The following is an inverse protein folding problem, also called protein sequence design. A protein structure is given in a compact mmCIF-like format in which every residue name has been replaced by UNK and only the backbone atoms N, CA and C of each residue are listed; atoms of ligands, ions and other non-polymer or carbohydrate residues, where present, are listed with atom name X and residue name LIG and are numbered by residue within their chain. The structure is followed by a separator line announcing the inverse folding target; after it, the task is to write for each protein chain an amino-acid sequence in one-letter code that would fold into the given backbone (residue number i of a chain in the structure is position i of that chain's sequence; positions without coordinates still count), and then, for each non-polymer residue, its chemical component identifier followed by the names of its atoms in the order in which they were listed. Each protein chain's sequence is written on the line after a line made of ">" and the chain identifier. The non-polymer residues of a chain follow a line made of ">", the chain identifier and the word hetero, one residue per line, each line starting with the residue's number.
data_IF_339655016304
#
_entry.id   IF_339655016304
#
_cell.length_a   1.000
_cell.length_b   1.000
_cell.length_c   1.000
_cell.angle_alpha   90.00
_cell.angle_beta   90.00
_cell.angle_gamma   90.00
#
_symmetry.space_group_name_H-M   'P 1'
#
loop_
_entity.id
_entity.type
_entity.pdbx_description
1 polymer ?
#
# COMPACT_ATOMS: atom_id res chain seq x y z
N UNK A 1 -16.66 38.51 -55.64
CA UNK A 1 -17.12 38.93 -54.20
C UNK A 1 -17.46 38.05 -53.51
N UNK A 2 -16.20 37.35 -52.54
CA UNK A 2 -16.29 36.52 -51.36
C UNK A 2 -17.03 36.02 -50.86
N UNK A 3 -16.68 34.22 -51.07
CA UNK A 3 -17.08 33.40 -50.40
C UNK A 3 -16.90 32.96 -48.96
N UNK A 4 -18.27 33.03 -48.30
CA UNK A 4 -17.80 32.80 -46.60
C UNK A 4 -17.93 31.78 -46.54
N UNK A 5 -17.03 30.98 -45.66
CA UNK A 5 -16.64 29.94 -45.01
C UNK A 5 -17.21 30.07 -43.61
N UNK A 6 -18.44 29.56 -43.36
CA UNK A 6 -18.90 29.26 -41.66
C UNK A 6 -18.41 27.85 -41.13
N UNK A 7 -17.18 28.59 -40.31
CA UNK A 7 -17.04 27.39 -39.59
C UNK A 7 -18.07 26.90 -38.17
N UNK A 8 -18.32 26.30 -38.33
CA UNK A 8 -19.11 26.19 -37.17
C UNK A 8 -17.95 25.70 -35.79
N UNK A 9 -17.73 26.03 -35.13
CA UNK A 9 -17.14 26.33 -33.51
C UNK A 9 -17.92 24.91 -32.61
N UNK A 10 -17.61 23.49 -32.79
CA UNK A 10 -18.14 23.00 -32.03
C UNK A 10 -17.82 23.17 -30.22
N UNK A 11 -18.82 23.41 -29.33
CA UNK A 11 -18.22 23.94 -27.78
C UNK A 11 -18.05 22.79 -26.89
N UNK A 12 -16.85 22.16 -27.01
CA UNK A 12 -16.93 20.67 -26.21
C UNK A 12 -17.27 21.41 -24.77
N UNK A 13 -18.93 21.02 -23.92
CA UNK A 13 -18.72 21.09 -22.95
C UNK A 13 -18.05 20.25 -21.98
N UNK A 14 -16.47 19.95 -21.52
CA UNK A 14 -15.98 19.23 -20.74
C UNK A 14 -17.24 18.81 -19.48
N UNK A 15 -17.81 17.79 -19.62
CA UNK A 15 -17.86 17.21 -17.82
C UNK A 15 -17.11 16.82 -16.93
N UNK A 16 -17.46 17.39 -16.39
CA UNK A 16 -16.33 17.11 -14.86
C UNK A 16 -16.34 15.42 -15.00
N UNK A 17 -15.36 14.59 -15.53
CA UNK A 17 -15.29 13.43 -14.82
C UNK A 17 -15.12 13.10 -13.19
N UNK A 18 -16.07 12.72 -12.41
CA UNK A 18 -16.31 12.79 -11.09
C UNK A 18 -15.48 11.33 -11.37
N UNK A 19 -14.49 11.27 -10.29
CA UNK A 19 -13.87 10.02 -10.17
C UNK A 19 -14.98 8.77 -9.06
N UNK A 20 -14.66 7.80 -9.30
CA UNK A 20 -16.09 7.44 -9.52
C UNK A 20 -15.63 5.91 -8.28
N UNK A 21 -16.44 6.03 -7.32
CA UNK A 21 -15.90 4.89 -6.08
C UNK A 21 -16.99 3.38 -6.97
N UNK A 22 -17.09 3.70 -8.05
CA UNK A 22 -17.10 1.96 -9.16
C UNK A 22 -16.02 1.42 -9.45
N UNK A 23 -15.18 1.40 -8.63
CA UNK A 23 -14.37 0.12 -8.68
C UNK A 23 -14.51 -1.30 -8.71
N UNK A 24 -15.21 -2.07 -10.01
CA UNK A 24 -15.97 -3.02 -9.47
C UNK A 24 -15.29 -3.93 -8.83
N UNK A 25 -15.77 -5.17 -7.92
CA UNK A 25 -15.78 -6.30 -6.97
C UNK A 25 -14.82 -6.92 -8.17
N UNK A 26 -13.53 -7.96 -8.64
CA UNK A 26 -13.36 -8.80 -9.43
C UNK A 26 -13.50 -9.89 -9.43
N UNK A 27 -13.48 -10.42 -8.16
CA UNK A 27 -14.17 -11.50 -7.29
C UNK A 27 -15.12 -11.58 -6.14
N UNK A 28 -16.50 -11.29 -6.73
CA UNK A 28 -17.34 -11.32 -6.06
C UNK A 28 -18.03 -12.64 -5.42
N UNK A 29 -17.61 -13.67 -5.25
CA UNK A 29 -17.58 -15.13 -4.56
C UNK A 29 -16.44 -15.24 -3.59
N UNK A 30 -15.75 -13.92 -3.11
CA UNK A 30 -14.66 -14.01 -2.39
C UNK A 30 -14.94 -12.87 -1.79
N UNK A 31 -14.14 -12.83 -0.57
CA UNK A 31 -13.99 -11.49 0.28
C UNK A 31 -12.79 -10.87 -0.22
N UNK A 32 -11.67 -11.50 -0.86
CA UNK A 32 -10.61 -10.79 -1.67
C UNK A 32 -11.34 -10.44 -2.81
N UNK A 33 -10.98 -9.09 -3.01
CA UNK A 33 -11.16 -7.52 -4.33
C UNK A 33 -11.04 -8.67 -5.49
N UNK A 34 -10.09 -9.45 -5.83
CA UNK A 34 -9.51 -9.88 -6.82
C UNK A 34 -8.37 -11.16 -6.25
N UNK A 35 -9.07 -12.21 -7.04
CA UNK A 35 -7.89 -13.53 -6.96
C UNK A 35 -6.74 -13.22 -7.31
N UNK A 36 -5.65 -14.59 -6.33
CA UNK A 36 -4.54 -14.09 -6.66
C UNK A 36 -3.80 -14.58 -7.93
N UNK A 37 -2.79 -14.27 -8.28
CA UNK A 37 -2.39 -14.16 -9.55
C UNK A 37 -0.46 -14.39 -9.16
N UNK A 38 0.07 -15.61 -9.62
CA UNK A 38 1.25 -15.49 -9.92
C UNK A 38 2.39 -14.80 -10.76
N UNK A 39 2.83 -14.03 -9.43
CA UNK A 39 3.50 -12.94 -10.57
C UNK A 39 4.81 -13.35 -10.75
N UNK A 40 5.57 -14.01 -10.55
CA UNK A 40 6.81 -15.05 -10.75
C UNK A 40 6.65 -16.26 -10.03
N UNK A 41 7.37 -17.14 -10.69
CA UNK A 41 7.33 -18.89 -10.14
C UNK A 41 7.39 -18.11 -8.68
N UNK A 42 6.25 -19.42 -8.03
CA UNK A 42 6.21 -19.13 -6.46
C UNK A 42 6.35 -18.07 -5.84
N UNK A 43 6.06 -17.05 -6.25
CA UNK A 43 5.51 -15.46 -5.87
C UNK A 43 4.37 -14.99 -6.12
N UNK A 44 2.97 -15.37 -5.22
CA UNK A 44 1.64 -14.92 -5.53
C UNK A 44 0.89 -13.48 -4.85
N UNK A 45 0.22 -13.13 -5.29
CA UNK A 45 -0.58 -11.65 -4.94
C UNK A 45 -1.87 -12.00 -5.06
N UNK A 46 -2.69 -11.56 -4.23
CA UNK A 46 -3.84 -10.97 -4.08
C UNK A 46 -4.26 -9.58 -4.73
N UNK A 47 -4.53 -8.42 -5.34
CA UNK A 47 -4.41 -7.38 -5.49
C UNK A 47 -5.30 -7.13 -4.91
N UNK A 48 -5.19 -5.83 -4.31
CA UNK A 48 -6.48 -5.06 -3.60
C UNK A 48 -6.79 -4.26 -4.45
N UNK A 49 -7.95 -3.43 -4.17
CA UNK A 49 -8.73 -2.39 -5.00
C UNK A 49 -7.70 -1.55 -4.66
N UNK A 50 -6.99 -0.42 -5.44
CA UNK A 50 -6.76 0.99 -5.93
C UNK A 50 -7.57 2.07 -5.18
N UNK A 51 -8.32 1.68 -4.42
CA UNK A 51 -9.26 2.49 -3.88
C UNK A 51 -9.58 2.50 -2.21
N UNK A 52 -9.78 3.14 -1.63
CA UNK A 52 -10.25 3.45 -0.03
C UNK A 52 -11.08 1.80 0.41
N UNK A 53 -10.94 1.94 1.69
CA UNK A 53 -11.48 0.55 2.13
C UNK A 53 -12.51 0.71 2.30
N UNK A 54 -13.60 -0.33 1.67
CA UNK A 54 -15.02 0.17 1.41
C UNK A 54 -16.17 -1.00 2.24
N UNK A 55 -17.01 -1.72 2.34
CA UNK A 55 -17.58 -2.74 2.58
C UNK A 55 -17.74 -3.50 1.41
N UNK A 56 -17.51 -2.90 0.25
CA UNK A 56 -17.78 -3.78 -0.89
C UNK A 56 -16.49 -4.63 -1.72
N UNK A 57 -15.02 -3.61 -1.28
CA UNK A 57 -14.04 -4.39 -1.32
C UNK A 57 -13.29 -5.28 -0.12
N UNK A 58 -14.33 -5.34 0.95
CA UNK A 58 -14.22 -6.23 2.33
C UNK A 58 -13.21 -5.74 2.89
N UNK A 59 -12.53 -4.14 2.94
CA UNK A 59 -11.25 -3.78 3.26
C UNK A 59 -9.84 -4.19 2.75
N UNK A 60 -10.43 -5.01 1.64
CA UNK A 60 -8.98 -5.32 0.82
C UNK A 60 -8.64 -4.78 -0.04
N UNK A 61 -7.54 -3.72 0.14
CA UNK A 61 -7.06 -2.48 -0.60
C UNK A 61 -5.52 -2.62 -0.78
N UNK A 62 -4.83 -3.19 -0.31
CA UNK A 62 -3.18 -3.51 -0.18
C UNK A 62 -3.64 -5.18 -0.47
N UNK A 63 -1.71 -5.02 -1.45
CA UNK A 63 -1.61 -6.38 -2.16
C UNK A 63 -1.66 -7.39 -0.39
N UNK A 64 -2.46 -8.62 -0.31
CA UNK A 64 -2.33 -9.94 0.09
C UNK A 64 -1.24 -10.79 -0.69
N UNK A 65 -0.06 -10.74 -0.43
CA UNK A 65 1.26 -11.85 -0.89
C UNK A 65 1.89 -12.95 -0.24
N UNK A 66 1.94 -14.38 -1.06
CA UNK A 66 2.67 -15.16 -0.39
C UNK A 66 3.86 -15.90 -1.50
N UNK A 67 4.29 -16.59 -0.52
CA UNK A 67 5.42 -17.22 -0.77
C UNK A 67 5.75 -18.63 -1.10
N UNK A 68 5.36 -19.29 -1.85
CA UNK A 68 5.07 -21.04 -2.07
C UNK A 68 6.64 -21.49 -1.94
N UNK A 69 7.34 -21.97 -1.02
CA UNK A 69 8.51 -23.01 -0.86
C UNK A 69 7.88 -24.55 -0.37
N UNK A 70 9.05 -25.38 -0.41
CA UNK A 70 9.38 -26.69 0.07
C UNK A 70 8.74 -27.24 1.03
N UNK A 71 9.04 -26.04 1.95
CA UNK A 71 9.14 -26.24 3.69
C UNK A 71 8.17 -25.29 3.97
N UNK A 72 7.22 -24.55 3.32
CA UNK A 72 5.73 -23.66 3.88
C UNK A 72 5.45 -22.72 2.89
N UNK A 73 4.82 -21.95 3.51
CA UNK A 73 4.21 -20.95 2.72
C UNK A 73 4.76 -19.69 3.49
N UNK A 74 5.13 -18.70 3.42
CA UNK A 74 5.50 -17.06 4.03
C UNK A 74 4.26 -16.27 3.37
N UNK A 75 3.09 -15.76 4.32
CA UNK A 75 2.38 -15.04 3.87
C UNK A 75 2.90 -13.47 4.32
N UNK A 76 2.47 -12.52 3.40
CA UNK A 76 2.57 -11.36 3.76
C UNK A 76 1.92 -9.93 3.51
N UNK A 77 1.60 -9.57 4.63
CA UNK A 77 0.28 -9.06 5.27
C UNK A 77 -0.79 -9.92 5.81
N UNK A 78 -1.08 -9.45 6.63
CA UNK A 78 -2.59 -10.48 7.52
C UNK A 78 -3.96 -10.72 7.28
N UNK A 79 -3.89 -8.74 6.38
CA UNK A 79 -5.39 -8.90 5.73
C UNK A 79 -6.49 -7.41 6.82
N UNK A 80 -6.75 -6.95 6.09
CA UNK A 80 -8.13 -6.14 7.29
C UNK A 80 -8.93 -6.83 7.49
N UNK A 81 -9.08 -8.09 7.57
CA UNK A 81 -9.97 -8.91 8.79
C UNK A 81 -9.79 -10.71 8.87
N UNK A 82 -10.39 -11.20 10.11
CA UNK A 82 -10.05 -12.39 9.86
C UNK A 82 -11.10 -13.52 8.76
N UNK A 83 -11.82 -12.29 8.29
CA UNK A 83 -12.62 -13.05 6.80
C UNK A 83 -11.60 -13.08 5.94
N UNK A 84 -11.46 -12.09 5.73
CA UNK A 84 -10.10 -11.70 4.34
C UNK A 84 -8.98 -12.53 4.66
N UNK A 85 -8.56 -12.64 5.44
CA UNK A 85 -7.48 -13.37 5.77
C UNK A 85 -7.97 -15.02 5.52
N UNK A 86 -8.88 -15.64 5.97
CA UNK A 86 -9.22 -17.12 5.88
C UNK A 86 -9.75 -17.02 4.25
N UNK A 87 -10.19 -16.09 3.38
CA UNK A 87 -10.41 -15.98 2.35
C UNK A 87 -8.73 -15.76 1.05
N UNK A 88 -8.01 -15.39 1.52
CA UNK A 88 -6.68 -15.64 0.93
C UNK A 88 -5.89 -17.27 1.53
N UNK A 89 -6.48 -17.82 2.70
CA UNK A 89 -5.89 -18.99 3.37
C UNK A 89 -6.20 -20.07 2.69
N UNK A 90 -7.99 -20.29 1.75
CA UNK A 90 -8.75 -20.81 0.94
C UNK A 90 -7.75 -20.96 -0.12
N UNK A 91 -7.56 -19.49 -0.76
CA UNK A 91 -6.64 -19.86 -1.94
C UNK A 91 -5.27 -20.39 -2.12
N UNK A 92 -4.36 -20.06 -1.19
CA UNK A 92 -3.40 -20.49 -0.60
C UNK A 92 -3.30 -22.65 -0.59
N UNK A 93 -4.26 -22.86 -0.45
CA UNK A 93 -4.28 -24.37 0.25
C UNK A 93 -5.12 -24.74 -1.40
N UNK A 94 -5.54 -24.09 -2.72
CA UNK A 94 -5.58 -24.67 -3.83
C UNK A 94 -4.51 -24.73 -4.37
N UNK A 95 -3.55 -23.95 -4.19
CA UNK A 95 -2.05 -23.35 -5.03
C UNK A 95 -1.48 -24.81 -4.17
N UNK A 96 -1.25 -25.11 -3.30
CA UNK A 96 0.01 -25.91 -2.78
C UNK A 96 -0.88 -26.46 -1.14
N UNK A 97 -0.44 -27.93 -0.88
CA UNK A 97 -0.58 -28.45 0.80
C UNK A 97 0.53 -28.32 1.91
N UNK A 98 1.09 -27.14 1.58
CA UNK A 98 2.01 -26.77 2.48
C UNK A 98 1.27 -26.05 3.12
N UNK A 99 2.22 -25.91 4.64
CA UNK A 99 1.55 -25.02 5.53
C UNK A 99 2.04 -23.90 5.35
N UNK A 100 0.87 -23.08 6.00
CA UNK A 100 1.70 -21.21 6.59
C UNK A 100 2.24 -21.30 7.81
N UNK A 101 3.61 -20.83 7.98
CA UNK A 101 4.51 -21.04 8.50
C UNK A 101 4.74 -20.01 8.94
N UNK A 102 4.59 -18.79 8.08
CA UNK A 102 4.79 -17.44 8.75
C UNK A 102 3.78 -16.53 8.29
N UNK A 103 3.74 -15.24 8.96
CA UNK A 103 2.67 -14.66 8.69
C UNK A 103 4.01 -13.04 8.59
N UNK A 104 3.97 -12.17 7.87
CA UNK A 104 4.84 -10.91 7.64
C UNK A 104 4.33 -9.52 7.48
N UNK A 105 4.17 -8.63 8.29
CA UNK A 105 3.23 -7.82 8.32
C UNK A 105 3.96 -6.47 7.93
N UNK A 106 3.38 -5.55 6.98
CA UNK A 106 4.14 -4.28 5.76
C UNK A 106 4.35 -3.28 6.54
N UNK A 107 3.94 -2.92 7.73
CA UNK A 107 3.75 -2.12 8.65
C UNK A 107 2.21 -2.52 10.06
N UNK A 108 2.27 -1.29 10.97
CA UNK A 108 1.14 -1.33 11.62
C UNK A 108 -0.25 -1.36 11.33
N UNK A 109 -0.44 -0.98 9.87
CA UNK A 109 -1.93 -0.43 9.27
C UNK A 109 -2.93 -1.30 9.65
N UNK A 110 -4.16 -1.08 9.22
CA UNK A 110 -5.34 -1.94 9.57
C UNK A 110 -5.41 -2.88 8.44
N UNK A 111 -5.40 -2.83 7.12
CA UNK A 111 -5.71 -3.33 6.08
C UNK A 111 -4.10 -4.83 6.32
N UNK A 112 -3.40 -4.60 7.05
CA UNK A 112 -2.34 -5.45 7.11
C UNK A 112 -2.49 -6.00 8.30
N UNK A 113 -2.45 -5.37 9.19
CA UNK A 113 -2.65 -6.45 10.70
C UNK A 113 -3.98 -7.25 11.22
N UNK A 114 -5.18 -6.61 10.76
CA UNK A 114 -6.14 -6.73 11.37
C UNK A 114 -6.49 -8.42 11.36
N UNK A 115 -6.41 -8.68 10.09
CA UNK A 115 -6.48 -10.51 10.02
C UNK A 115 -5.38 -11.35 10.60
N UNK A 116 -4.61 -10.50 11.36
CA UNK A 116 -3.39 -11.51 12.72
C UNK A 116 -4.39 -12.31 12.79
N UNK A 117 -5.77 -11.93 13.66
CA UNK A 117 -6.30 -12.79 14.96
C UNK A 117 -6.53 -14.37 13.61
N UNK A 118 -6.91 -14.29 12.73
CA UNK A 118 -7.45 -15.85 12.21
C UNK A 118 -5.42 -16.58 11.96
N UNK A 119 -4.64 -15.86 11.56
CA UNK A 119 -3.58 -16.83 11.76
C UNK A 119 -2.94 -16.97 12.89
N UNK A 120 -2.76 -16.27 14.34
CA UNK A 120 -3.13 -16.47 15.49
C UNK A 120 -3.40 -17.30 15.94
N UNK A 121 -4.82 -17.71 15.24
CA UNK A 121 -5.94 -18.82 15.80
C UNK A 121 -5.71 -20.16 15.43
N UNK A 122 -4.47 -20.21 14.45
CA UNK A 122 -4.25 -21.02 13.58
C UNK A 122 -2.64 -21.44 13.99
N UNK A 123 -2.31 -20.77 15.20
CA UNK A 123 -1.10 -20.91 15.65
C UNK A 123 0.24 -20.44 14.87
N UNK A 124 -0.55 -19.84 13.62
CA UNK A 124 1.23 -19.25 12.58
C UNK A 124 1.65 -18.48 13.53
N UNK A 125 2.84 -18.04 13.89
CA UNK A 125 3.91 -16.76 14.12
C UNK A 125 3.97 -16.22 13.06
N UNK A 126 3.97 -14.57 13.52
CA UNK A 126 3.46 -13.53 13.20
C UNK A 126 4.66 -12.08 13.36
N UNK A 127 5.58 -12.25 12.38
CA UNK A 127 6.63 -10.90 12.28
C UNK A 127 6.37 -9.42 11.78
N UNK A 128 6.97 -8.34 13.11
CA UNK A 128 6.30 -7.25 12.29
C UNK A 128 7.79 -6.28 12.87
N UNK A 129 8.04 -5.25 12.24
CA UNK A 129 8.77 -4.13 12.63
C UNK A 129 8.52 -3.95 14.33
N UNK A 130 9.27 -3.23 14.82
CA UNK A 130 9.28 -2.80 16.31
C UNK A 130 8.40 -1.48 16.42
N UNK A 131 8.62 -0.95 15.69
CA UNK A 131 7.49 0.24 15.42
C UNK A 131 5.98 0.16 14.71
N UNK A 132 6.20 -0.89 14.05
CA UNK A 132 4.76 -1.72 13.64
C UNK A 132 4.10 -2.25 14.60
N UNK A 133 4.72 -3.06 15.62
CA UNK A 133 4.09 -3.62 16.88
C UNK A 133 3.98 -2.22 17.58
N UNK A 134 4.51 -1.51 18.13
CA UNK A 134 4.31 -0.13 18.48
C UNK A 134 2.98 0.11 18.39
N UNK A 135 2.61 0.84 16.92
CA UNK A 135 1.43 1.22 16.07
C UNK A 135 0.14 0.14 16.85
N UNK A 136 0.77 -1.61 16.62
CA UNK A 136 -0.64 -2.34 16.73
C UNK A 136 -1.02 -2.10 18.49
N UNK A 137 -0.11 -1.70 19.49
CA UNK A 137 -0.36 -1.51 20.87
C UNK A 137 -1.09 -0.46 21.08
N UNK A 138 -0.35 0.38 20.60
CA UNK A 138 -0.98 2.14 20.67
C UNK A 138 -2.35 2.07 20.04
N UNK A 139 -2.34 1.84 18.87
CA UNK A 139 -3.97 2.21 17.83
C UNK A 139 -4.92 1.04 16.88
N UNK A 140 -4.17 0.01 17.52
CA UNK A 140 -5.05 -1.52 16.97
C UNK A 140 -6.80 -1.33 17.69
N UNK A 141 -7.12 -0.67 18.98
CA UNK A 141 -8.36 -0.78 19.34
C UNK A 141 -8.67 0.55 18.20
N UNK A 142 -8.34 1.61 18.43
CA UNK A 142 -9.65 2.25 16.69
C UNK A 142 -9.04 1.97 15.97
N UNK A 143 -7.96 1.47 15.03
CA UNK A 143 -8.15 0.71 14.27
C UNK A 143 -9.10 -0.14 13.30
N UNK A 144 -9.19 -1.06 14.79
CA UNK A 144 -10.50 -2.48 14.84
C UNK A 144 -12.10 -1.26 14.61
N UNK A 145 -12.15 -0.23 15.50
CA UNK A 145 -13.19 0.28 15.27
C UNK A 145 -13.91 0.72 13.93
N UNK A 146 -12.86 1.13 13.66
CA UNK A 146 -12.80 2.05 12.24
C UNK A 146 -13.29 1.10 11.48
N UNK A 147 -12.64 -0.30 11.43
CA UNK A 147 -12.54 -0.94 10.43
C UNK A 147 -14.06 -1.24 10.46
N UNK A 148 -14.64 -2.19 12.02
CA UNK A 148 -15.99 -2.49 12.08
C UNK A 148 -16.91 -1.62 11.76
N UNK A 149 -17.04 -0.06 11.39
CA UNK A 149 -18.00 1.12 11.05
C UNK A 149 -17.93 0.74 9.37
N UNK A 150 -16.92 0.60 8.25
CA UNK A 150 -17.00 0.36 6.81
C UNK A 150 -17.55 -1.37 6.69
N UNK A 151 -16.84 -1.66 7.52
CA UNK A 151 -16.91 -3.91 7.42
C UNK A 151 -18.51 -3.93 7.55
N UNK A 152 -19.01 -4.04 8.77
CA UNK A 152 -20.24 -4.25 9.32
C UNK A 152 -20.14 -5.79 9.90
N UNK A 153 -20.94 -6.87 9.09
CA UNK A 153 -20.63 -7.89 9.25
C UNK A 153 -19.03 -8.87 8.82
N UNK A 154 -18.82 -8.36 7.67
CA UNK A 154 -17.63 -8.72 7.17
C UNK A 154 -16.21 -8.43 8.06
N UNK A 155 -16.68 -7.80 9.31
CA UNK A 155 -15.71 -7.47 10.45
C UNK A 155 -15.37 -8.18 11.44
N UNK A 156 -16.81 -9.30 11.32
CA UNK A 156 -16.95 -10.33 12.34
C UNK A 156 -15.88 -11.71 12.51
N UNK A 157 -15.74 -12.30 13.91
CA UNK A 157 -14.33 -12.65 14.16
C UNK A 157 -13.04 -11.75 13.98
N UNK A 158 -13.09 -10.94 13.42
CA UNK A 158 -11.80 -9.87 13.89
C UNK A 158 -11.24 -9.15 15.63
N UNK A 159 -10.40 -9.17 15.87
CA UNK A 159 -9.78 -8.84 17.33
C UNK A 159 -8.26 -8.57 16.81
N UNK A 160 -8.27 -7.47 17.45
CA UNK A 160 -6.50 -7.20 17.68
C UNK A 160 -5.61 -7.81 18.50
N UNK A 161 -4.57 -8.93 17.69
CA UNK A 161 -3.78 -8.91 18.01
C UNK A 161 -2.31 -8.73 17.39
N UNK A 162 -1.57 -8.45 18.69
CA UNK A 162 -0.23 -8.20 18.19
C UNK A 162 0.72 -8.94 17.57
N UNK A 163 1.64 -8.75 16.88
CA UNK A 163 2.74 -9.79 16.41
C UNK A 163 3.39 -10.17 17.32
N UNK A 164 3.73 -11.47 17.30
CA UNK A 164 4.54 -12.12 18.20
C UNK A 164 5.77 -11.74 18.44
N UNK A 165 6.52 -12.18 17.03
CA UNK A 165 7.99 -12.01 16.44
C UNK A 165 8.38 -10.36 16.23
N UNK A 166 9.79 -9.81 16.29
CA UNK A 166 9.46 -8.80 15.80
C UNK A 166 11.62 -8.39 15.19
N UNK A 167 11.91 -7.51 14.44
CA UNK A 167 13.04 -7.37 14.15
C UNK A 167 12.87 -5.69 14.22
N UNK A 168 14.56 -5.23 13.80
CA UNK A 168 14.60 -3.55 13.72
C UNK A 168 15.04 -3.37 12.43
N UNK A 169 16.93 -3.80 12.08
CA UNK A 169 16.96 -3.49 10.96
C UNK A 169 16.88 -4.17 9.49
N UNK A 170 16.40 -6.11 10.29
CA UNK A 170 16.78 -7.00 9.15
C UNK A 170 16.52 -8.24 9.72
N UNK A 171 15.93 -9.11 9.54
CA UNK A 171 15.64 -10.08 9.80
C UNK A 171 15.45 -11.48 8.68
N UNK A 172 16.80 -12.52 8.48
CA UNK A 172 16.68 -13.32 8.09
C UNK A 172 15.91 -15.12 7.90
N UNK A 173 14.92 -15.51 6.89
CA UNK A 173 14.52 -16.40 6.76
C UNK A 173 14.74 -17.38 5.37
N UNK A 174 15.29 -18.49 5.95
CA UNK A 174 15.50 -19.61 4.91
C UNK A 174 14.86 -20.71 5.21
N UNK A 175 14.23 -21.06 3.91
CA UNK A 175 12.81 -21.89 4.04
C UNK A 175 12.65 -22.33 2.56
N UNK A 176 12.84 -23.83 2.58
CA UNK A 176 13.03 -24.25 1.41
C UNK A 176 13.92 -24.31 0.55
N UNK A 177 15.15 -24.10 0.74
CA UNK A 177 16.28 -23.77 0.05
C UNK A 177 16.07 -21.81 -0.35
N UNK A 178 15.11 -21.46 0.03
CA UNK A 178 15.18 -19.85 -0.66
C UNK A 178 15.40 -18.88 0.44
N UNK A 179 16.56 -17.76 0.20
CA UNK A 179 16.55 -16.77 1.45
C UNK A 179 15.70 -15.53 1.06
N UNK A 180 14.56 -15.39 2.14
CA UNK A 180 13.66 -14.38 2.60
C UNK A 180 14.61 -13.50 3.40
N UNK A 181 15.03 -12.16 2.98
CA UNK A 181 15.07 -10.76 3.80
C UNK A 181 14.24 -9.91 3.78
N UNK A 182 14.20 -10.02 5.15
CA UNK A 182 12.79 -8.97 5.66
C UNK A 182 13.36 -7.65 6.19
N UNK A 183 13.22 -6.59 5.50
CA UNK A 183 13.99 -5.65 6.21
C UNK A 183 12.99 -4.04 6.13
N UNK A 184 13.96 -3.26 7.21
CA UNK A 184 13.61 -1.65 7.37
C UNK A 184 14.78 -0.99 6.57
N UNK A 185 13.99 -0.64 5.27
CA UNK A 185 15.53 0.21 4.77
C UNK A 185 15.46 1.82 5.39
N UNK A 186 14.47 2.17 6.35
CA UNK A 186 14.29 3.70 6.75
C UNK A 186 12.88 3.66 6.85
N UNK A 187 12.80 5.34 7.71
CA UNK A 187 11.64 6.38 7.36
C UNK A 187 11.20 5.88 6.17
N UNK A 188 10.06 6.33 5.57
CA UNK A 188 8.51 6.13 4.25
C UNK A 188 7.12 6.48 4.77
N UNK A 189 6.53 5.89 3.99
CA UNK A 189 5.11 5.57 4.31
C UNK A 189 4.70 5.93 6.39
N UNK A 190 5.04 4.70 6.71
CA UNK A 190 4.80 5.10 7.77
C UNK A 190 5.62 4.19 9.08
N UNK A 191 5.13 3.85 10.00
CA UNK A 191 5.93 3.43 11.45
C UNK A 191 6.55 1.97 10.80
N UNK A 192 7.36 1.45 10.85
CA UNK A 192 7.91 0.09 11.09
C UNK A 192 7.64 -0.36 9.43
N UNK A 193 7.84 0.11 8.50
CA UNK A 193 7.71 0.07 7.14
C UNK A 193 8.69 -1.15 6.32
N UNK A 194 8.07 -2.29 6.26
CA UNK A 194 9.09 -3.40 6.12
C UNK A 194 8.77 -4.05 4.63
N UNK A 195 10.01 -4.30 4.12
CA UNK A 195 10.13 -4.64 2.78
C UNK A 195 10.51 -6.72 2.75
N UNK A 196 10.19 -7.23 2.06
CA UNK A 196 10.39 -8.72 1.84
C UNK A 196 10.93 -8.76 0.16
N UNK A 197 12.61 -8.65 0.47
CA UNK A 197 13.50 -9.19 -0.58
C UNK A 197 13.81 -10.37 -0.91
N UNK A 198 14.10 -10.84 -1.99
CA UNK A 198 14.46 -12.51 -2.51
C UNK A 198 15.46 -12.03 -3.25
N UNK A 199 16.85 -11.73 -2.97
CA UNK A 199 17.77 -11.79 -4.09
C UNK A 199 17.46 -12.78 -5.17
N UNK A 200 17.62 -14.02 -4.50
CA UNK A 200 17.71 -15.15 -5.65
C UNK A 200 16.51 -15.05 -7.53
N UNK A 201 15.89 -14.38 -6.31
CA UNK A 201 14.35 -14.00 -7.89
C UNK A 201 14.46 -12.37 -8.21
N UNK A 202 15.80 -11.71 -7.31
CA UNK A 202 15.25 -10.25 -8.00
C UNK A 202 13.76 -9.67 -8.15
N UNK A 203 13.42 -10.09 -7.13
CA UNK A 203 11.82 -9.72 -6.51
C UNK A 203 11.39 -9.00 -4.94
N UNK A 204 11.14 -7.88 -5.15
CA UNK A 204 10.76 -7.13 -3.62
C UNK A 204 8.93 -7.10 -3.38
N UNK A 205 8.34 -7.31 -2.29
CA UNK A 205 7.17 -7.11 -1.73
C UNK A 205 7.59 -6.22 -0.72
N UNK A 206 7.93 -4.66 -1.55
CA UNK A 206 7.77 -3.24 -1.23
C UNK A 206 6.99 -3.14 -0.03
N UNK A 207 5.75 -3.49 0.37
CA UNK A 207 4.98 -2.89 1.38
C UNK A 207 4.83 -1.42 0.99
N UNK A 208 4.43 -0.40 2.16
CA UNK A 208 3.93 0.86 1.33
C UNK A 208 4.85 2.38 1.35
N UNK A 209 6.09 1.57 0.97
CA UNK A 209 7.14 2.20 0.56
C UNK A 209 6.76 2.48 -1.30
N UNK A 210 6.28 1.69 -1.52
CA UNK A 210 6.02 2.05 -3.17
C UNK A 210 4.69 2.05 -3.36
N UNK A 211 4.49 2.33 -4.35
CA UNK A 211 2.82 2.72 -4.62
C UNK A 211 3.17 2.46 -6.33
N UNK A 212 1.70 1.86 -6.74
CA UNK A 212 1.58 1.92 -8.19
C UNK A 212 -0.25 1.99 -8.55
N UNK A 213 -0.59 2.88 -9.48
CA UNK A 213 -1.63 3.02 -10.08
C UNK A 213 -2.81 4.01 -8.81
N UNK A 214 -2.31 3.95 -7.70
CA UNK A 214 -3.05 4.54 -6.38
C UNK A 214 -2.39 5.97 -6.28
N UNK A 215 -2.87 6.72 -5.91
CA UNK A 215 -1.96 7.65 -5.18
C UNK A 215 -1.35 7.31 -3.61
N UNK A 216 -0.11 7.54 -3.61
CA UNK A 216 -0.25 7.14 -2.21
C UNK A 216 -0.24 8.19 -1.01
N UNK A 217 -1.00 8.23 -0.13
CA UNK A 217 -1.35 9.16 1.17
C UNK A 217 -0.25 9.54 2.37
N UNK A 218 -0.50 10.58 2.53
CA UNK A 218 0.57 11.03 3.36
C UNK A 218 -0.24 11.11 4.99
N UNK A 219 0.27 10.71 5.59
CA UNK A 219 -0.04 10.77 7.04
C UNK A 219 0.36 11.99 7.78
N UNK A 220 0.08 12.75 8.98
CA UNK A 220 0.55 13.33 9.82
C UNK A 220 2.08 13.19 10.10
N UNK A 221 2.77 11.96 10.89
CA UNK A 221 3.49 11.30 11.07
C UNK A 221 4.20 11.04 10.17
N UNK A 222 4.13 10.94 8.60
CA UNK A 222 4.80 10.21 7.77
C UNK A 222 5.57 11.85 7.45
N UNK A 223 7.16 11.70 7.39
CA UNK A 223 8.22 12.00 6.81
C UNK A 223 8.48 12.07 5.36
N UNK A 224 8.22 12.97 4.55
CA UNK A 224 7.94 13.13 3.15
C UNK A 224 9.43 13.06 2.30
N UNK A 225 10.36 13.78 3.46
CA UNK A 225 11.61 14.00 3.09
C UNK A 225 12.68 12.65 2.99
N UNK A 226 12.80 12.27 4.30
CA UNK A 226 12.72 10.99 5.06
C UNK A 226 12.57 9.60 3.69
N UNK A 227 11.34 9.49 3.15
CA UNK A 227 10.60 8.55 1.98
C UNK A 227 11.71 8.81 1.30
N UNK A 228 11.19 9.97 0.31
CA UNK A 228 12.55 10.51 -0.62
C UNK A 228 13.68 9.72 -0.73
N UNK A 229 14.76 10.00 0.33
CA UNK A 229 15.84 9.65 1.12
C UNK A 229 16.30 7.78 0.68
N UNK A 230 15.43 7.47 1.58
CA UNK A 230 15.08 5.71 1.80
C UNK A 230 14.87 5.26 0.60
N UNK A 231 13.44 5.53 -0.47
CA UNK A 231 13.18 5.37 -1.82
C UNK A 231 14.45 5.12 -2.53
N UNK A 232 14.73 6.53 -2.54
CA UNK A 232 16.42 6.64 -3.91
C UNK A 232 17.06 6.19 -3.50
N UNK A 233 17.96 6.14 -2.56
CA UNK A 233 18.77 5.06 -1.59
C UNK A 233 18.58 3.78 -1.67
N UNK A 234 18.32 3.16 -0.36
CA UNK A 234 17.84 1.63 0.20
C UNK A 234 17.32 1.11 -0.57
N UNK A 235 16.34 1.62 -0.89
CA UNK A 235 15.42 0.55 -1.88
C UNK A 235 15.34 0.56 -3.09
N UNK A 236 16.06 1.43 -3.87
CA UNK A 236 16.37 1.31 -5.32
C UNK A 236 17.46 0.51 -5.50
N UNK A 237 18.48 0.48 -4.51
CA UNK A 237 19.61 -0.15 -4.21
C UNK A 237 19.33 -1.49 -3.87
N UNK A 238 18.66 -2.10 -3.73
CA UNK A 238 17.94 -3.36 -3.79
C UNK A 238 18.18 -4.45 -5.35
N UNK A 239 18.37 -3.47 -6.91
CA UNK A 239 18.59 -3.78 -7.76
C UNK A 239 16.96 -4.70 -8.27
N UNK A 240 15.94 -4.24 -7.88
CA UNK A 240 15.34 -5.82 -8.27
C UNK A 240 14.42 -5.38 -9.01
N UNK A 241 14.18 -6.62 -9.80
CA UNK A 241 13.47 -6.91 -11.64
C UNK A 241 12.40 -6.38 -11.30
N UNK A 242 11.33 -7.40 -10.16
CA UNK A 242 9.75 -7.33 -9.72
C UNK A 242 9.82 -6.34 -8.80
N UNK A 243 8.92 -5.48 -8.76
CA UNK A 243 8.66 -5.18 -7.38
C UNK A 243 6.87 -5.21 -7.22
N UNK A 244 6.22 -5.51 -6.12
CA UNK A 244 4.77 -6.03 -5.94
C UNK A 244 4.87 -4.85 -4.81
N UNK A 245 4.60 -3.45 -4.77
CA UNK A 245 3.92 -2.66 -4.25
C UNK A 245 2.75 -2.88 -2.93
N UNK A 246 3.07 -2.02 -2.17
CA UNK A 246 2.17 -1.78 -1.19
C UNK A 246 0.83 -1.98 -1.30
N UNK A 247 0.29 -1.40 -2.54
CA UNK A 247 -0.81 -1.02 -3.13
C UNK A 247 -0.73 -1.35 -4.98
N UNK A 248 -1.76 -1.29 -5.44
CA UNK A 248 -1.79 -1.62 -7.13
C UNK A 248 -0.88 -2.33 -7.35
N UNK A 249 -1.16 -3.11 -8.71
CA UNK A 249 -0.45 -4.02 -9.61
C UNK A 249 1.07 -4.55 -9.48
N UNK A 250 0.93 -5.50 -9.39
CA UNK A 250 2.73 -6.08 -9.75
C UNK A 250 3.67 -5.29 -10.75
N UNK A 251 4.35 -5.05 -10.78
CA UNK A 251 5.17 -4.10 -11.75
C UNK A 251 6.95 -3.87 -11.56
N UNK A 252 7.40 -2.96 -11.71
CA UNK A 252 9.21 -2.33 -11.65
C UNK A 252 9.15 -1.62 -11.13
N UNK A 253 10.64 -1.24 -11.32
CA UNK A 253 11.11 -0.39 -10.20
C UNK A 253 10.91 1.32 -10.80
N UNK A 254 10.93 0.85 -12.32
CA UNK A 254 10.34 2.53 -13.09
C UNK A 254 9.52 3.29 -12.63
N UNK A 255 7.93 2.25 -12.77
CA UNK A 255 7.00 2.53 -12.36
C UNK A 255 6.99 3.01 -10.80
N UNK A 256 7.28 2.54 -10.07
CA UNK A 256 7.08 2.54 -8.12
C UNK A 256 8.07 3.77 -8.27
N UNK A 257 8.98 4.05 -9.08
CA UNK A 257 9.68 5.93 -8.85
C UNK A 257 8.83 7.01 -9.30
N UNK A 258 8.00 6.67 -10.54
CA UNK A 258 7.18 7.43 -11.09
C UNK A 258 6.31 7.89 -10.40
N UNK A 259 5.63 6.62 -9.56
CA UNK A 259 4.24 7.04 -8.90
C UNK A 259 4.25 7.17 -7.41
N UNK A 260 5.55 6.97 -6.63
CA UNK A 260 6.07 6.79 -5.46
C UNK A 260 6.88 8.66 -5.48
N UNK A 261 7.84 7.99 -5.37
CA UNK A 261 9.49 9.45 -5.50
C UNK A 261 9.11 10.58 -5.97
N UNK A 262 8.81 10.70 -7.29
CA UNK A 262 8.52 11.28 -8.46
C UNK A 262 7.26 12.19 -7.92
N UNK A 263 6.63 11.36 -7.79
CA UNK A 263 5.35 12.37 -7.02
C UNK A 263 5.57 12.99 -6.05
N UNK A 264 6.22 12.38 -4.59
CA UNK A 264 6.72 13.08 -3.26
C UNK A 264 7.43 14.33 -3.56
N UNK A 265 8.47 14.13 -4.78
CA UNK A 265 9.06 15.04 -4.95
C UNK A 265 8.91 16.25 -5.87
N UNK A 266 8.13 16.11 -6.79
CA UNK A 266 6.79 17.00 -7.67
C UNK A 266 6.01 18.02 -6.08
N UNK A 267 5.27 16.98 -5.55
CA UNK A 267 4.35 17.67 -4.43
C UNK A 267 5.16 19.05 -3.61
N UNK A 268 6.76 18.56 -3.11
CA UNK A 268 7.40 18.89 -2.17
C UNK A 268 7.93 20.14 -2.56
N UNK A 269 8.67 20.38 -4.12
CA UNK A 269 8.05 21.55 -4.86
C UNK A 269 7.71 22.78 -5.25
N UNK A 270 6.43 21.96 -5.37
CA UNK A 270 5.29 22.73 -5.48
C UNK A 270 5.12 24.07 -4.37
N UNK A 271 4.51 22.42 -2.85
CA UNK A 271 4.98 23.01 -1.53
C UNK A 271 6.05 24.40 -1.18
N UNK A 272 6.93 23.98 -1.41
CA UNK A 272 8.30 24.84 -0.99
C UNK A 272 7.98 26.02 -1.85
N UNK A 273 7.98 26.24 -3.51
CA UNK A 273 7.47 27.16 -4.35
C UNK A 273 6.49 28.32 -3.63
N UNK A 274 5.83 27.44 -3.11
CA UNK A 274 4.28 28.19 -2.52
C UNK A 274 4.27 29.26 -1.02
N UNK A 275 5.01 28.27 0.12
CA UNK A 275 6.19 28.46 0.81
C UNK A 275 7.32 30.03 0.66
N UNK A 276 7.80 29.87 -0.46
CA UNK A 276 8.76 31.08 -0.54
C UNK A 276 8.25 32.13 -1.21
N UNK A 277 6.87 32.27 -1.94
CA UNK A 277 6.14 32.85 -2.23
C UNK A 277 5.09 33.89 -0.91
N UNK A 278 5.32 33.30 -0.22
CA UNK A 278 4.83 33.88 1.37
C UNK A 278 3.31 33.42 1.32
N UNK A 279 3.30 31.98 0.86
CA UNK A 279 1.65 31.46 0.44
C UNK A 279 1.77 30.94 2.23
N UNK A 280 -0.06 30.42 2.28
CA UNK A 280 -0.18 30.00 3.83
C UNK A 280 -1.07 28.60 3.52
N UNK A 281 -1.43 27.66 4.73
CA UNK A 281 -1.92 26.36 4.44
C UNK A 281 -3.28 26.71 3.58
N UNK A 282 -4.07 27.44 3.60
CA UNK A 282 -5.68 27.88 2.50
C UNK A 282 -5.42 27.57 1.39
N UNK A 283 -4.02 28.17 0.81
CA UNK A 283 -3.81 28.08 -0.54
C UNK A 283 -3.02 26.87 -0.89
N UNK A 284 -2.15 26.38 0.01
CA UNK A 284 -1.34 24.81 0.09
C UNK A 284 -2.07 24.02 -0.53
N UNK A 285 -3.33 24.06 0.20
CA UNK A 285 -3.94 22.65 -0.25
C UNK A 285 -4.42 22.76 -1.90
N UNK A 286 -4.60 23.42 -2.74
CA UNK A 286 -4.96 23.93 -3.84
C UNK A 286 -3.75 24.05 -5.18
N UNK A 287 -2.28 23.70 -4.58
CA UNK A 287 -1.31 23.35 -5.43
C UNK A 287 -1.59 22.47 -6.53
N UNK A 288 -0.85 22.71 -7.73
CA UNK A 288 -1.30 22.01 -8.89
C UNK A 288 -0.88 20.90 -9.04
N UNK A 289 -1.89 19.83 -8.96
CA UNK A 289 -1.50 18.46 -9.25
C UNK A 289 -1.91 17.78 -10.35
N UNK A 290 -2.36 18.23 -11.85
CA UNK A 290 -3.13 18.06 -12.86
C UNK A 290 -2.40 16.51 -13.05
N UNK A 291 -1.15 16.75 -12.96
CA UNK A 291 -0.11 15.71 -13.79
C UNK A 291 -0.37 14.05 -13.38
N UNK A 292 -0.93 14.14 -11.97
CA UNK A 292 -1.85 12.62 -10.98
C UNK A 292 -2.63 12.54 -11.50
N UNK A 293 -3.56 13.41 -11.81
CA UNK A 293 -5.21 13.01 -11.85
C UNK A 293 -5.45 11.83 -12.80
N UNK A 294 -4.87 10.66 -13.15
CA UNK A 294 -4.82 9.73 -13.38
C UNK A 294 -4.45 8.43 -12.56
N UNK A 295 -4.29 9.07 -11.52
CA UNK A 295 -3.84 8.58 -10.40
C UNK A 295 -5.29 7.84 -9.47
N UNK A 296 -5.76 6.68 -9.11
CA UNK A 296 -6.90 6.29 -9.09
C UNK A 296 -7.49 6.51 -7.74
N UNK A 297 -6.81 7.07 -6.94
CA UNK A 297 -7.31 7.98 -5.62
C UNK A 297 -6.96 9.81 -5.38
N UNK A 298 -7.14 9.86 -6.32
CA UNK A 298 -6.16 11.52 -6.77
C UNK A 298 -7.45 12.65 -5.97
N UNK A 299 -8.77 12.21 -6.38
CA UNK A 299 -9.17 13.45 -5.77
C UNK A 299 -9.73 13.44 -4.65
N UNK A 300 -9.66 12.05 -4.00
CA UNK A 300 -9.75 12.25 -2.32
C UNK A 300 -8.20 12.00 -1.72
N UNK A 301 -6.55 12.60 -2.46
CA UNK A 301 -5.87 12.43 -1.56
C UNK A 301 -5.23 13.47 -1.77
N UNK A 302 -5.21 14.53 -3.20
CA UNK A 302 -4.45 15.17 -3.62
C UNK A 302 -4.24 16.42 -2.57
N UNK A 303 -5.64 17.07 -2.87
CA UNK A 303 -5.73 17.96 -1.60
C UNK A 303 -5.26 17.94 -0.39
N UNK A 304 -5.39 16.69 0.36
CA UNK A 304 -5.19 16.23 1.52
C UNK A 304 -3.39 16.09 1.79
N UNK A 305 -2.80 15.59 0.47
CA UNK A 305 -1.47 15.24 0.67
C UNK A 305 -0.79 16.65 0.91
N UNK A 306 -1.48 17.58 -0.15
CA UNK A 306 -1.02 19.18 -0.11
C UNK A 306 -0.37 19.55 1.08
N UNK A 307 -1.70 19.66 1.97
CA UNK A 307 -1.83 20.25 3.27
C UNK A 307 -0.94 19.77 4.12
N UNK A 308 -0.74 18.23 4.00
CA UNK A 308 0.30 17.72 4.93
C UNK A 308 1.89 17.79 4.84
N UNK A 309 2.00 17.92 2.98
CA UNK A 309 3.25 18.41 3.04
C UNK A 309 3.81 19.72 3.14
N UNK A 310 2.89 20.58 3.11
CA UNK A 310 2.56 21.93 3.94
C UNK A 310 3.30 22.15 5.04
N UNK A 311 2.25 21.42 6.01
CA UNK A 311 2.50 21.18 7.81
C UNK A 311 3.81 20.20 7.67
N UNK A 312 4.42 19.94 7.06
CA UNK A 312 6.19 19.31 7.58
C UNK A 312 7.05 20.34 7.02
N UNK A 313 6.88 20.96 5.68
CA UNK A 313 7.92 22.00 5.59
C UNK A 313 7.82 23.03 5.99
N UNK A 314 6.78 23.63 6.77
CA UNK A 314 6.60 25.21 7.25
C UNK A 314 7.75 25.41 8.50
N UNK A 315 7.83 24.14 8.76
CA UNK A 315 8.98 23.94 10.11
C UNK A 315 10.43 23.61 9.41
N UNK A 316 10.58 23.65 8.66
CA UNK A 316 12.19 22.85 7.74
C UNK A 316 12.84 24.30 7.78
N UNK A 317 12.46 25.32 7.43
CA UNK A 317 13.14 26.58 7.30
C UNK A 317 13.66 27.67 8.38
#
# INVERSE_FOLDING_TARGET
>A
MTRIITVAVATFIATAAAAHEDIPDLYPQSELYAKPVEVIPHVWSAIGATAPPTYENAGHNNNLSFIVTDDGVVVINGGASARLAAALHDEIKAVTDQPVVLVINENGQGHAVLGNSYWADLGVDILAHEDAIAEVENHGGSILQDMQTYNRDRAEGTRVVVPNLTFSDRHDISLGGIDIQVLHLGPAHGPGDTQVWIPQWQIVIAGDIAFHERMPPIFPDTCTSCWIETFDGPFTELGATYVIPGHGHPTNMAQVTRYTSDYLKDLREKIGAHIDDGGDLTDAYYVDQEQWRNLDTFEELATKNAGRVYEEMEWEF
#
